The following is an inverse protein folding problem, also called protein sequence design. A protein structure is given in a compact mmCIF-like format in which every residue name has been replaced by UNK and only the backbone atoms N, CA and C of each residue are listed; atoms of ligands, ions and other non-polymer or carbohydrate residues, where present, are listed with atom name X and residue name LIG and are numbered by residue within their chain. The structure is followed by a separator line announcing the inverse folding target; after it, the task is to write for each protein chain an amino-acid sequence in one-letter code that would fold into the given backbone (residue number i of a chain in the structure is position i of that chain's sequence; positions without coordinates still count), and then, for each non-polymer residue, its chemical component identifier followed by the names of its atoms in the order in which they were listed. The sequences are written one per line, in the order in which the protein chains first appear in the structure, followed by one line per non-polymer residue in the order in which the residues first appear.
data_IF_067831674761
#
_entry.id   IF_067831674761
#
_cell.length_a   1.000
_cell.length_b   1.000
_cell.length_c   1.000
_cell.angle_alpha   90.00
_cell.angle_beta   90.00
_cell.angle_gamma   90.00
#
_symmetry.space_group_name_H-M   'P 1'
#
loop_
_entity.id
_entity.type
_entity.pdbx_description
1 polymer ?
#
# COMPACT_ATOMS: atom_id res chain seq x y z
N UNK A 1 -25.45 2.40 15.55
CA UNK A 1 -24.75 3.08 14.31
C UNK A 1 -24.33 4.07 14.47
N UNK A 2 -22.99 4.06 14.56
CA UNK A 2 -22.27 5.61 14.91
C UNK A 2 -22.30 6.52 14.23
N UNK A 3 -23.41 7.67 14.24
CA UNK A 3 -23.26 8.55 12.66
C UNK A 3 -21.78 9.14 12.90
N UNK A 4 -21.52 9.32 11.69
CA UNK A 4 -20.06 10.24 11.43
C UNK A 4 -20.29 12.09 11.43
N UNK A 5 -19.39 12.55 12.69
CA UNK A 5 -19.91 13.68 12.77
C UNK A 5 -19.66 14.52 11.55
N UNK A 6 -20.12 15.81 11.90
CA UNK A 6 -19.89 17.26 10.74
C UNK A 6 -18.38 17.21 10.62
N UNK A 7 -18.03 17.15 11.94
CA UNK A 7 -15.78 17.34 11.79
C UNK A 7 -15.56 16.27 10.94
N UNK A 8 -15.73 15.91 10.35
CA UNK A 8 -15.27 14.55 9.95
C UNK A 8 -14.13 14.96 8.72
N UNK A 9 -13.16 14.32 8.82
CA UNK A 9 -11.92 14.32 7.90
C UNK A 9 -11.59 13.04 7.79
N UNK A 10 -11.63 12.90 6.22
CA UNK A 10 -10.61 11.91 5.64
C UNK A 10 -9.30 11.16 6.26
N UNK A 11 -9.13 10.08 6.22
CA UNK A 11 -7.78 9.47 6.45
C UNK A 11 -6.40 10.19 6.05
N UNK A 12 -5.60 10.67 6.46
CA UNK A 12 -4.45 11.06 5.80
C UNK A 12 -3.50 10.19 4.92
N UNK A 13 -3.27 10.30 3.60
CA UNK A 13 -2.54 8.96 2.70
C UNK A 13 -1.22 9.00 3.82
N UNK A 14 -0.80 7.85 4.03
CA UNK A 14 -0.12 6.99 4.69
C UNK A 14 1.29 6.22 3.44
N UNK A 15 2.22 6.72 4.07
CA UNK A 15 3.78 6.85 3.21
C UNK A 15 4.82 5.39 3.70
N UNK A 16 4.73 4.53 3.24
CA UNK A 16 5.84 3.06 3.57
C UNK A 16 6.73 4.09 4.74
N UNK A 17 7.73 5.63 4.06
CA UNK A 17 8.71 6.36 5.07
C UNK A 17 8.31 6.74 5.84
N UNK A 18 6.83 7.03 5.93
CA UNK A 18 6.18 7.64 7.48
C UNK A 18 6.12 6.59 8.40
N UNK A 19 5.95 5.05 7.96
CA UNK A 19 6.26 3.70 9.01
C UNK A 19 6.85 3.76 9.54
N UNK A 20 8.34 3.57 8.36
CA UNK A 20 9.84 3.30 8.83
C UNK A 20 10.13 4.29 9.63
N UNK A 21 9.91 5.47 9.59
CA UNK A 21 10.28 6.71 10.34
C UNK A 21 9.95 6.28 11.77
N UNK A 22 8.44 5.56 12.35
CA UNK A 22 7.69 5.78 13.68
C UNK A 22 8.40 4.51 13.79
N UNK A 23 8.43 3.85 12.96
CA UNK A 23 8.68 2.66 14.02
C UNK A 23 10.32 2.38 14.72
N UNK A 24 11.81 3.14 13.69
CA UNK A 24 12.81 3.28 14.29
C UNK A 24 12.82 4.34 15.35
N UNK A 25 12.00 5.67 15.54
CA UNK A 25 11.91 6.31 16.73
C UNK A 25 11.08 5.39 18.13
N UNK A 26 10.68 4.70 17.52
CA UNK A 26 10.01 3.66 18.70
C UNK A 26 10.84 2.94 19.39
N UNK A 27 11.49 2.26 18.21
CA UNK A 27 13.04 1.56 19.28
C UNK A 27 13.95 2.34 20.11
N UNK A 28 14.46 3.96 20.30
CA UNK A 28 14.68 4.61 21.02
C UNK A 28 14.46 4.73 22.45
N UNK A 29 12.81 4.08 22.26
CA UNK A 29 11.72 4.87 23.93
C UNK A 29 11.29 3.50 24.44
N UNK A 30 11.98 2.87 24.21
CA UNK A 30 11.27 1.13 25.51
C UNK A 30 11.67 1.43 26.71
N UNK A 31 12.20 2.16 27.57
CA UNK A 31 12.10 2.32 29.08
C UNK A 31 11.23 2.55 29.64
N UNK A 32 9.54 2.42 30.28
CA UNK A 32 9.18 3.56 31.23
C UNK A 32 7.58 4.42 30.55
N UNK A 33 7.32 3.37 29.37
CA UNK A 33 5.88 4.13 29.59
C UNK A 33 4.94 2.59 29.18
N UNK A 34 4.59 1.81 29.97
CA UNK A 34 3.80 1.05 30.37
C UNK A 34 2.84 1.16 31.60
N UNK A 35 1.03 1.25 31.25
CA UNK A 35 -0.25 1.17 31.75
C UNK A 35 -0.55 2.53 31.87
N UNK A 36 -0.70 2.78 30.51
CA UNK A 36 -2.08 3.84 30.53
C UNK A 36 -1.83 4.46 29.32
N UNK A 37 -3.02 3.79 27.99
CA UNK A 37 -3.83 4.12 27.20
C UNK A 37 -4.50 2.84 26.22
N UNK A 38 -5.02 2.54 26.58
CA UNK A 38 -5.84 1.57 25.44
C UNK A 38 -6.48 1.96 24.45
N UNK A 39 -6.05 3.05 23.76
CA UNK A 39 -6.36 3.60 22.76
C UNK A 39 -5.57 3.66 22.01
N UNK A 40 -4.62 2.70 20.89
CA UNK A 40 -3.60 2.54 20.04
C UNK A 40 -4.53 3.74 18.89
N UNK A 41 -3.48 4.25 18.14
CA UNK A 41 -3.45 5.32 17.17
C UNK A 41 -4.00 4.90 16.00
N UNK A 42 -5.10 4.20 16.00
CA UNK A 42 -6.06 3.61 14.98
C UNK A 42 -6.24 4.54 14.28
N UNK A 43 -5.97 5.09 13.20
CA UNK A 43 -6.23 5.72 11.83
C UNK A 43 -7.57 6.93 12.54
N UNK A 44 -6.83 7.78 12.72
CA UNK A 44 -8.26 9.31 12.75
C UNK A 44 -9.09 9.35 11.88
N UNK A 45 -10.42 8.80 11.96
CA UNK A 45 -11.30 9.20 10.73
C UNK A 45 -11.56 8.13 9.99
N UNK A 46 -11.66 6.55 10.45
CA UNK A 46 -11.56 5.85 9.68
C UNK A 46 -13.10 4.95 11.27
N UNK A 47 -14.31 4.98 10.62
CA UNK A 47 -15.45 4.07 11.44
C UNK A 47 -15.00 3.09 11.53
N UNK A 48 -15.63 2.31 12.67
CA UNK A 48 -15.19 0.62 13.32
C UNK A 48 -16.10 0.48 12.17
N UNK A 49 -16.90 0.59 11.95
CA UNK A 49 -17.60 -0.14 10.45
C UNK A 49 -17.20 -0.39 9.28
N UNK A 50 -16.03 0.17 9.44
CA UNK A 50 -14.77 0.38 7.82
C UNK A 50 -13.62 -0.62 8.65
N UNK A 51 -13.76 -1.28 9.12
CA UNK A 51 -12.33 -1.55 10.07
C UNK A 51 -12.09 -2.74 9.29
N UNK A 52 -10.46 -3.12 9.25
CA UNK A 52 -9.74 -3.90 8.31
C UNK A 52 -10.17 -5.25 8.80
N UNK A 53 -10.62 -6.00 9.90
CA UNK A 53 -11.43 -7.16 10.52
C UNK A 53 -12.78 -7.22 9.73
N UNK A 54 -14.02 -6.35 9.39
CA UNK A 54 -14.73 -6.61 9.36
C UNK A 54 -14.64 -7.04 7.42
N UNK A 55 -13.86 -5.94 6.80
CA UNK A 55 -13.65 -6.49 5.49
C UNK A 55 -13.19 -7.70 5.47
N UNK A 56 -12.14 -8.27 6.18
CA UNK A 56 -11.39 -9.82 6.59
C UNK A 56 -12.87 -10.80 6.22
N UNK A 57 -13.56 -10.30 7.44
CA UNK A 57 -15.08 -11.18 7.66
C UNK A 57 -15.77 -11.27 6.15
N UNK A 58 -15.62 -10.33 5.44
CA UNK A 58 -17.20 -9.98 4.58
C UNK A 58 -18.12 -9.56 5.07
N UNK A 59 -17.74 -8.61 6.12
CA UNK A 59 -18.97 -8.23 6.74
C UNK A 59 -19.72 -6.99 6.23
N UNK A 60 -18.83 -6.56 5.50
CA UNK A 60 -18.73 -5.28 4.33
C UNK A 60 -19.65 -5.24 3.08
N UNK A 61 -20.29 -4.35 2.66
CA UNK A 61 -20.93 -4.55 1.15
C UNK A 61 -19.69 -3.82 0.26
N UNK A 62 -20.03 -3.57 -1.45
CA UNK A 62 -19.44 -3.23 -2.25
C UNK A 62 -19.09 -1.23 -1.81
N UNK A 63 -18.40 -0.92 -2.46
CA UNK A 63 -16.85 -1.51 -2.75
C UNK A 63 -15.84 -1.71 -1.64
N UNK A 64 -16.40 -1.79 -0.81
CA UNK A 64 -15.46 -2.21 0.40
C UNK A 64 -15.31 -3.68 1.15
N UNK A 65 -15.45 -4.73 -0.03
CA UNK A 65 -15.96 -5.81 -0.05
C UNK A 65 -14.04 -6.23 0.03
N UNK A 66 -13.78 -7.74 0.71
CA UNK A 66 -12.62 -8.49 0.70
C UNK A 66 -11.62 -8.16 -0.26
N UNK A 67 -12.63 -8.56 -1.76
CA UNK A 67 -12.58 -8.71 -3.00
C UNK A 67 -11.94 -7.02 -3.73
N UNK A 68 -12.63 -6.09 -2.86
CA UNK A 68 -12.47 -4.60 -3.56
C UNK A 68 -11.09 -3.91 -3.00
N UNK A 69 -10.63 -4.60 -1.53
CA UNK A 69 -9.30 -4.35 -0.80
C UNK A 69 -8.51 -5.12 -1.65
N UNK A 70 -8.68 -6.18 -2.51
CA UNK A 70 -7.99 -7.11 -3.39
C UNK A 70 -7.02 -6.36 -4.17
N UNK A 71 -8.70 -6.24 -5.30
CA UNK A 71 -8.38 -5.19 -6.19
C UNK A 71 -7.56 -3.66 -6.32
N UNK A 72 -8.10 -2.87 -5.14
CA UNK A 72 -7.06 -2.06 -4.20
C UNK A 72 -5.55 -2.01 -4.66
N UNK A 73 -5.08 -3.18 -3.72
CA UNK A 73 -3.49 -3.65 -3.89
C UNK A 73 -3.03 -4.44 -4.84
N UNK A 74 -4.07 -4.42 -5.62
CA UNK A 74 -3.36 -5.20 -7.49
C UNK A 74 -3.05 -3.70 -8.26
N UNK A 75 -4.28 -2.96 -8.58
CA UNK A 75 -4.62 -1.99 -9.49
C UNK A 75 -3.96 -0.65 -8.90
N UNK A 76 -3.87 -0.48 -7.63
CA UNK A 76 -3.78 0.81 -6.88
C UNK A 76 -2.67 0.67 -5.84
N UNK A 77 -1.94 0.17 -5.31
CA UNK A 77 -1.10 0.03 -4.35
C UNK A 77 -0.29 -0.50 -4.90
N UNK A 78 -0.05 -1.88 -5.42
CA UNK A 78 0.34 -2.84 -6.03
C UNK A 78 1.52 -3.39 -5.12
N UNK A 79 0.76 -3.85 -3.92
CA UNK A 79 1.04 -4.42 -2.89
C UNK A 79 0.37 -5.82 -2.62
N UNK A 80 -0.73 -6.65 -3.65
CA UNK A 80 -1.53 -7.86 -3.11
C UNK A 80 -0.61 -8.86 -2.11
N UNK A 81 0.60 -9.06 -3.07
CA UNK A 81 1.57 -10.04 -1.91
C UNK A 81 1.05 -10.29 -0.57
N UNK A 82 1.47 -9.07 0.20
CA UNK A 82 0.87 -8.86 1.66
C UNK A 82 -0.80 -9.56 1.80
N UNK A 83 -1.80 -9.28 1.36
CA UNK A 83 -3.04 -9.57 1.76
C UNK A 83 -2.86 -11.65 1.09
N UNK A 84 -2.16 -12.20 -0.26
CA UNK A 84 -2.40 -12.82 -0.57
C UNK A 84 -1.29 -13.92 0.51
N UNK A 85 -0.19 -13.00 1.36
CA UNK A 85 0.16 -14.16 2.49
C UNK A 85 -0.41 -14.26 3.55
N UNK A 86 -0.43 -12.79 3.66
CA UNK A 86 -1.86 -13.06 5.11
C UNK A 86 -2.85 -13.53 5.55
N UNK A 87 -3.40 -14.29 3.59
CA UNK A 87 -4.76 -14.94 4.03
C UNK A 87 -4.52 -16.90 3.66
N UNK A 88 -3.12 -16.63 2.92
CA UNK A 88 -2.62 -18.01 3.07
C UNK A 88 -1.57 -18.51 4.47
N UNK A 89 -0.94 -18.04 5.20
CA UNK A 89 -0.56 -17.92 6.30
C UNK A 89 -2.33 -18.22 7.64
N UNK A 90 -2.95 -17.60 7.52
CA UNK A 90 -4.19 -18.25 8.23
C UNK A 90 -4.58 -19.02 7.78
N UNK A 91 -4.16 -19.82 6.75
CA UNK A 91 -5.22 -20.77 6.43
C UNK A 91 -4.32 -22.09 6.67
N UNK A 92 -2.92 -21.54 6.59
CA UNK A 92 -1.36 -22.53 6.77
C UNK A 92 -1.87 -23.17 8.25
N UNK A 93 -1.89 -21.37 8.87
CA UNK A 93 -2.17 -22.23 10.45
C UNK A 93 -3.38 -22.68 11.11
N UNK A 94 -4.42 -22.54 10.10
CA UNK A 94 -5.32 -23.31 10.65
C UNK A 94 -5.43 -24.65 10.28
N UNK A 95 -5.15 -25.33 9.32
CA UNK A 95 -4.45 -26.75 8.62
C UNK A 95 -3.75 -27.01 9.73
N UNK A 96 -2.60 -26.88 9.92
CA UNK A 96 -1.51 -27.54 10.42
C UNK A 96 -1.92 -27.75 11.81
N UNK A 97 -2.83 -26.82 12.49
CA UNK A 97 -3.62 -27.00 13.97
C UNK A 97 -4.65 -28.14 14.04
N UNK A 98 -5.26 -28.33 12.82
CA UNK A 98 -6.56 -29.21 12.32
C UNK A 98 -5.68 -30.81 11.99
N UNK A 99 -4.58 -30.41 11.88
CA UNK A 99 -3.64 -31.97 11.53
C UNK A 99 -3.31 -32.66 12.62
N UNK A 100 -3.85 -33.99 12.42
CA UNK A 100 -3.33 -34.79 13.74
C UNK A 100 -2.45 -35.71 13.24
N UNK A 101 -1.50 -35.44 12.69
CA UNK A 101 -0.73 -36.44 12.24
C UNK A 101 0.59 -36.94 13.01
N UNK A 102 0.68 -38.27 13.09
CA UNK A 102 2.30 -38.14 13.85
C UNK A 102 3.59 -37.39 13.64
N UNK A 103 3.40 -36.94 12.19
CA UNK A 103 4.14 -36.59 11.58
C UNK A 103 5.08 -34.74 12.60
N UNK A 104 4.01 -34.43 12.77
CA UNK A 104 3.98 -33.14 13.61
C UNK A 104 5.10 -32.92 14.94
N UNK A 105 5.23 -34.01 15.33
CA UNK A 105 6.44 -34.09 16.35
C UNK A 105 7.29 -34.08 15.63
N UNK A 106 7.96 -33.70 14.50
CA UNK A 106 8.70 -33.43 13.33
C UNK A 106 9.20 -32.12 13.23
N UNK A 107 8.09 -31.35 13.13
CA UNK A 107 7.94 -30.09 13.32
C UNK A 107 7.90 -29.29 14.44
N UNK A 108 8.85 -29.08 15.34
CA UNK A 108 8.81 -28.56 16.75
C UNK A 108 8.61 -26.81 16.59
N UNK A 109 7.68 -26.16 18.06
CA UNK A 109 7.88 -24.77 17.60
C UNK A 109 9.15 -24.12 17.58
N UNK A 110 9.12 -23.08 16.84
CA UNK A 110 10.24 -22.09 16.67
C UNK A 110 9.67 -21.28 17.71
N UNK A 111 10.32 -21.25 19.12
CA UNK A 111 10.42 -20.48 20.41
C UNK A 111 11.22 -18.69 19.78
N UNK A 112 10.87 -18.48 20.59
CA UNK A 112 11.20 -16.84 21.39
C UNK A 112 12.89 -16.97 20.98
N UNK A 113 13.32 -18.03 22.17
CA UNK A 113 14.94 -17.88 22.38
C UNK A 113 15.70 -18.59 21.49
N UNK A 114 15.35 -19.29 20.57
CA UNK A 114 15.75 -19.74 19.07
C UNK A 114 15.89 -18.38 18.12
N UNK A 115 14.59 -17.53 17.92
CA UNK A 115 14.79 -16.92 17.26
C UNK A 115 15.45 -15.34 17.94
N UNK A 116 15.81 -15.21 18.84
CA UNK A 116 16.37 -13.87 19.35
C UNK A 116 17.97 -14.45 19.52
N UNK A 117 18.18 -15.34 19.51
CA UNK A 117 20.02 -16.37 19.24
C UNK A 117 20.31 -16.26 18.21
N UNK A 118 19.21 -16.42 16.45
CA UNK A 118 19.39 -16.36 15.34
C UNK A 118 20.00 -14.81 14.97
N UNK A 119 19.21 -13.81 15.82
CA UNK A 119 18.95 -12.61 15.32
C UNK A 119 20.13 -11.92 16.22
N UNK A 120 20.68 -12.47 17.07
CA UNK A 120 21.96 -11.37 18.06
C UNK A 120 23.23 -12.14 16.38
N UNK A 121 23.30 -13.56 16.33
CA UNK A 121 24.15 -14.26 15.09
C UNK A 121 24.32 -13.12 14.28
N UNK A 122 23.08 -13.16 13.58
CA UNK A 122 23.22 -12.15 12.51
C UNK A 122 23.74 -10.72 12.44
N UNK A 123 22.79 -10.12 13.43
CA UNK A 123 23.59 -8.56 13.87
C UNK A 123 24.90 -8.47 14.41
N UNK A 124 25.45 -9.82 14.86
CA UNK A 124 27.20 -9.82 15.27
C UNK A 124 27.96 -9.71 13.92
N UNK A 125 27.05 -10.68 12.40
CA UNK A 125 27.96 -11.12 11.75
C UNK A 125 27.97 -9.72 10.79
N UNK A 126 26.63 -8.86 10.83
CA UNK A 126 26.80 -7.79 9.91
C UNK A 126 27.50 -6.54 10.29
N UNK A 127 27.32 -6.54 11.63
CA UNK A 127 28.64 -6.19 12.63
C UNK A 127 29.90 -6.35 11.91
N UNK A 128 30.43 -7.32 12.10
CA UNK A 128 31.64 -7.63 11.39
C UNK A 128 32.01 -7.37 10.12
N UNK A 129 30.97 -7.89 8.90
CA UNK A 129 31.13 -7.27 7.78
C UNK A 129 31.07 -5.94 7.57
N UNK A 130 30.52 -5.19 8.35
CA UNK A 130 30.57 -3.65 8.42
C UNK A 130 32.13 -3.15 8.66
N UNK A 131 32.65 -3.62 9.95
CA UNK A 131 33.76 -3.17 10.11
C UNK A 131 35.08 -3.82 9.24
N UNK A 132 34.58 -4.87 8.69
CA UNK A 132 35.63 -5.15 7.35
C UNK A 132 35.61 -4.19 6.44
N UNK A 133 34.64 -3.72 6.10
CA UNK A 133 34.37 -2.87 4.52
C UNK A 133 34.79 -1.59 5.69
N UNK A 134 34.81 -1.04 6.53
CA UNK A 134 35.53 0.27 7.42
C UNK A 134 36.68 -0.15 7.43
N UNK A 135 37.42 -1.34 7.53
CA UNK A 135 39.14 -1.43 7.43
C UNK A 135 39.86 -0.99 5.84
N UNK A 136 38.81 -1.53 5.21
CA UNK A 136 39.56 -1.89 3.37
C UNK A 136 38.65 -0.46 2.90
N UNK A 137 37.82 0.51 3.68
CA UNK A 137 38.04 2.30 3.27
C UNK A 137 38.94 3.16 4.03
N UNK A 138 39.53 2.54 5.19
CA UNK A 138 40.29 3.57 5.84
C UNK A 138 41.44 2.93 4.89
N UNK A 139 41.91 1.66 4.42
CA UNK A 139 43.26 1.90 3.80
C UNK A 139 42.95 2.66 2.39
N UNK A 140 41.88 2.82 2.11
CA UNK A 140 41.71 3.74 0.85
C UNK A 140 41.98 5.12 0.55
N UNK A 141 42.02 5.40 2.07
CA UNK A 141 41.59 7.09 2.73
C UNK A 141 43.33 7.20 3.13
N UNK A 142 44.40 6.33 3.30
CA UNK A 142 45.71 6.36 3.37
C UNK A 142 46.38 6.89 2.90
N UNK A 143 47.06 8.38 3.47
CA UNK A 143 47.59 9.21 2.77
C UNK A 143 47.20 10.26 1.63
N UNK A 144 45.51 10.02 2.16
CA UNK A 144 44.53 11.48 1.31
C UNK A 144 44.63 12.80 2.73
N UNK A 145 44.26 13.57 2.50
CA UNK A 145 44.36 14.80 3.72
C UNK A 145 43.13 14.44 4.79
N UNK A 146 42.29 13.21 4.42
CA UNK A 146 41.11 12.77 5.44
C UNK A 146 41.64 11.72 6.21
N UNK A 147 42.78 11.20 5.62
CA UNK A 147 43.61 10.35 7.01
C UNK A 147 43.01 10.68 8.35
N UNK A 148 42.58 9.92 9.24
CA UNK A 148 42.27 10.24 10.43
C UNK A 148 43.35 8.99 11.72
N UNK A 149 44.37 9.76 12.00
CA UNK A 149 45.31 9.40 12.33
C UNK A 149 44.18 9.02 14.06
N UNK A 150 44.62 7.49 13.93
CA UNK A 150 44.08 6.67 15.31
C UNK A 150 45.58 6.16 15.69
N UNK A 151 45.88 7.28 16.68
CA UNK A 151 47.14 6.51 17.37
C UNK A 151 47.66 4.99 17.79
N UNK A 152 48.50 4.04 17.18
CA UNK A 152 48.50 2.58 17.31
C UNK A 152 49.42 2.15 18.57
N UNK A 153 48.45 1.15 19.00
CA UNK A 153 49.19 0.41 20.22
C UNK A 153 49.70 -0.83 19.28
N UNK A 154 51.62 -1.09 19.52
CA UNK A 154 51.79 -2.16 18.30
C UNK A 154 50.98 -3.68 18.63
N UNK A 155 51.52 -4.45 17.15
CA UNK A 155 51.19 -5.46 17.38
C UNK A 155 51.34 -6.79 15.78
N UNK A 156 52.69 -6.56 16.08
CA UNK A 156 53.02 -7.65 14.53
C UNK A 156 52.66 -8.09 13.51
N UNK A 157 52.69 -8.09 12.03
CA UNK A 157 52.34 -8.36 10.77
C UNK A 157 53.58 -8.89 10.11
N UNK A 158 53.62 -10.05 9.70
CA UNK A 158 54.58 -11.04 8.69
C UNK A 158 53.30 -10.63 7.36
N UNK A 159 54.37 -9.67 6.75
CA UNK A 159 54.27 -9.74 4.97
C UNK A 159 54.15 -11.21 4.39
N UNK A 160 53.16 -11.76 3.72
CA UNK A 160 53.30 -13.01 2.49
C UNK A 160 52.31 -11.97 1.42
N UNK A 161 53.18 -11.61 0.48
CA UNK A 161 53.19 -11.52 -0.84
C UNK A 161 51.61 -11.82 -1.55
N UNK A 162 51.22 -10.89 -2.44
CA UNK A 162 50.32 -10.12 -3.22
C UNK A 162 49.68 -11.77 -4.15
N UNK A 163 48.46 -11.71 -4.62
CA UNK A 163 47.60 -11.96 -6.03
C UNK A 163 46.76 -11.38 -5.82
N UNK A 164 46.42 -10.04 -6.98
CA UNK A 164 45.12 -9.86 -7.39
C UNK A 164 43.92 -10.60 -8.02
N UNK A 165 42.44 -10.95 -7.64
CA UNK A 165 41.87 -11.66 -8.83
C UNK A 165 41.30 -10.32 -9.67
N UNK A 166 41.43 -11.08 -11.30
CA UNK A 166 40.65 -10.49 -12.07
C UNK A 166 39.78 -10.26 -11.67
N UNK A 167 39.19 -8.62 -12.61
CA UNK A 167 38.25 -7.96 -12.81
C UNK A 167 37.30 -9.02 -13.29
N UNK A 168 35.89 -8.76 -12.98
CA UNK A 168 35.08 -10.09 -14.08
C UNK A 168 34.71 -9.10 -14.97
N UNK A 169 34.22 -9.67 -16.10
CA UNK A 169 34.24 -8.67 -17.44
C UNK A 169 32.75 -8.40 -17.29
N UNK A 170 31.86 -7.60 -17.84
CA UNK A 170 30.63 -6.94 -17.79
C UNK A 170 30.40 -7.87 -19.24
N UNK A 171 29.32 -9.25 -18.72
CA UNK A 171 29.04 -9.78 -20.11
C UNK A 171 27.82 -9.12 -20.30
N UNK A 172 27.58 -8.44 -21.68
CA UNK A 172 25.89 -8.39 -22.30
C UNK A 172 24.95 -9.41 -21.94
N UNK A 173 23.86 -8.97 -21.29
CA UNK A 173 22.84 -9.65 -21.17
C UNK A 173 22.14 -9.16 -22.85
N UNK A 174 22.45 -10.16 -23.82
CA UNK A 174 21.56 -10.10 -25.04
C UNK A 174 19.92 -10.16 -24.97
N UNK A 175 18.53 -9.38 -24.73
CA UNK A 175 18.35 -9.50 -25.04
C UNK A 175 17.08 -10.85 -26.33
N UNK A 176 16.61 -11.68 -25.42
CA UNK A 176 15.90 -12.70 -26.38
C UNK A 176 14.21 -13.11 -25.61
N UNK A 177 13.34 -12.84 -26.68
CA UNK A 177 12.49 -12.88 -26.74
C UNK A 177 11.50 -14.09 -26.03
N UNK A 178 11.30 -14.74 -24.90
CA UNK A 178 10.88 -15.82 -24.57
C UNK A 178 9.77 -16.67 -25.42
N UNK A 179 9.54 -16.82 -26.39
CA UNK A 179 8.29 -17.23 -26.63
C UNK A 179 7.37 -18.82 -25.93
N UNK A 180 6.47 -18.33 -26.09
CA UNK A 180 5.38 -19.07 -24.83
C UNK A 180 5.58 -20.49 -25.31
N UNK A 181 6.19 -21.67 -24.31
CA UNK A 181 6.69 -22.86 -24.54
C UNK A 181 5.51 -23.41 -23.31
N UNK A 182 4.68 -24.44 -23.24
CA UNK A 182 4.33 -24.99 -22.07
C UNK A 182 5.29 -25.95 -21.71
N UNK A 183 5.78 -25.11 -19.95
CA UNK A 183 6.57 -26.00 -19.54
C UNK A 183 6.04 -27.06 -18.38
N UNK A 184 6.49 -28.62 -18.65
CA UNK A 184 6.22 -29.47 -17.88
C UNK A 184 6.47 -29.58 -16.52
N UNK A 185 4.98 -30.19 -15.60
CA UNK A 185 5.16 -29.65 -13.83
C UNK A 185 6.55 -30.03 -13.31
N UNK A 186 7.18 -31.13 -13.84
CA UNK A 186 8.49 -31.85 -13.53
C UNK A 186 10.00 -31.00 -13.35
N UNK A 187 9.52 -30.02 -14.42
CA UNK A 187 10.81 -29.47 -14.64
C UNK A 187 11.25 -27.99 -13.87
N UNK A 188 9.90 -27.68 -13.42
CA UNK A 188 9.62 -26.44 -12.51
C UNK A 188 9.83 -26.90 -11.22
N UNK A 189 9.85 -28.17 -10.65
CA UNK A 189 10.04 -28.40 -9.43
C UNK A 189 11.49 -28.60 -9.21
N UNK A 190 12.03 -29.50 -9.92
CA UNK A 190 13.89 -29.64 -9.66
C UNK A 190 14.08 -28.30 -10.01
N UNK A 191 13.93 -27.22 -10.52
CA UNK A 191 14.84 -25.75 -10.91
C UNK A 191 14.89 -24.88 -9.25
N UNK A 192 13.13 -25.14 -9.10
CA UNK A 192 12.98 -24.34 -7.35
C UNK A 192 13.52 -25.26 -6.31
N UNK A 193 13.92 -26.38 -6.64
CA UNK A 193 14.63 -27.47 -5.34
C UNK A 193 16.20 -26.85 -5.71
N UNK A 194 16.16 -26.45 -6.61
CA UNK A 194 18.04 -25.88 -6.72
C UNK A 194 18.52 -24.56 -6.28
N UNK A 195 17.43 -23.87 -6.79
CA UNK A 195 17.22 -22.10 -6.08
C UNK A 195 16.94 -22.46 -4.97
N UNK A 196 15.98 -22.89 -4.33
CA UNK A 196 15.86 -23.06 -2.83
C UNK A 196 17.06 -23.42 -2.32
N UNK A 197 17.91 -24.41 -2.19
CA UNK A 197 19.12 -25.01 -1.45
C UNK A 197 20.56 -23.77 -1.69
N UNK A 198 20.19 -22.76 -3.14
CA UNK A 198 21.36 -22.10 -3.11
C UNK A 198 21.01 -20.66 -2.27
N UNK A 199 19.93 -20.54 -2.00
CA UNK A 199 19.16 -19.26 -1.17
C UNK A 199 19.71 -19.67 0.22
N UNK A 200 19.18 -21.09 0.52
CA UNK A 200 19.66 -21.38 2.35
C UNK A 200 20.81 -21.27 2.41
N UNK A 201 21.71 -21.62 1.33
CA UNK A 201 23.33 -21.54 1.37
C UNK A 201 23.72 -20.06 1.25
N UNK A 202 23.51 -19.41 0.54
CA UNK A 202 23.06 -17.76 0.77
C UNK A 202 22.66 -17.07 1.99
N UNK A 203 21.77 -17.53 2.73
CA UNK A 203 21.27 -17.01 4.03
C UNK A 203 22.19 -17.63 5.13
N UNK A 204 23.22 -18.50 4.59
CA UNK A 204 23.93 -19.57 5.88
C UNK A 204 23.57 -20.28 6.89
N UNK A 205 22.17 -20.70 6.10
CA UNK A 205 21.14 -22.06 7.15
C UNK A 205 21.83 -23.13 6.35
N UNK A 206 21.56 -24.17 7.39
CA UNK A 206 21.59 -25.63 6.47
C UNK A 206 20.46 -26.33 5.25
N UNK A 207 20.83 -27.36 4.82
CA UNK A 207 19.72 -27.78 3.83
C UNK A 207 18.39 -28.49 4.53
N UNK A 208 17.41 -28.11 4.40
CA UNK A 208 16.24 -28.41 5.43
C UNK A 208 16.13 -29.72 5.32
N UNK A 209 15.04 -30.26 6.57
CA UNK A 209 14.86 -32.10 6.55
C UNK A 209 13.78 -32.08 5.47
N UNK A 210 13.87 -32.91 4.72
CA UNK A 210 12.41 -32.85 3.69
C UNK A 210 11.30 -34.39 4.34
N UNK A 211 11.46 -34.49 5.04
CA UNK A 211 10.39 -35.43 6.23
C UNK A 211 9.12 -34.73 6.57
N UNK A 212 9.26 -33.01 7.07
CA UNK A 212 8.37 -32.34 7.54
C UNK A 212 7.17 -32.26 7.15
N UNK A 213 5.99 -32.26 7.77
CA UNK A 213 5.10 -31.87 7.48
C UNK A 213 4.46 -30.60 6.49
N UNK A 214 3.95 -30.13 5.80
CA UNK A 214 3.67 -29.39 4.78
C UNK A 214 5.51 -28.94 4.33
N UNK A 215 6.07 -29.35 3.97
CA UNK A 215 7.52 -29.04 3.57
C UNK A 215 7.06 -28.64 2.40
N UNK A 216 6.54 -28.89 1.22
CA UNK A 216 6.53 -28.85 0.21
C UNK A 216 5.74 -27.46 -0.26
N UNK A 217 4.62 -27.37 0.85
CA UNK A 217 3.82 -25.93 0.58
C UNK A 217 5.11 -24.75 1.04
N UNK A 218 5.90 -24.90 2.39
CA UNK A 218 6.51 -24.10 2.66
C UNK A 218 7.76 -24.03 1.59
N UNK A 219 8.34 -25.24 0.97
CA UNK A 219 9.28 -24.19 -0.13
C UNK A 219 8.56 -23.39 -1.67
N UNK A 220 7.26 -23.58 -1.86
CA UNK A 220 6.60 -22.97 -2.79
C UNK A 220 6.05 -21.85 -2.10
N UNK A 221 6.03 -21.29 -1.14
CA UNK A 221 6.04 -20.22 -0.62
C UNK A 221 7.05 -19.59 -0.51
N UNK A 222 8.52 -20.01 0.35
CA UNK A 222 9.78 -20.16 0.26
C UNK A 222 9.60 -18.91 -1.28
N UNK A 223 9.55 -19.67 -2.74
CA UNK A 223 9.81 -19.83 -3.78
C UNK A 223 8.87 -18.15 -4.44
N UNK A 224 7.84 -18.25 -3.84
CA UNK A 224 7.10 -17.10 -4.31
C UNK A 224 6.64 -16.00 -3.51
N UNK A 225 7.46 -16.08 -2.43
CA UNK A 225 7.14 -14.60 -1.61
C UNK A 225 8.32 -14.65 -0.68
N UNK A 226 9.79 -15.01 -0.58
CA UNK A 226 10.46 -15.01 0.12
C UNK A 226 11.95 -14.66 -0.54
N UNK A 227 12.46 -15.66 -1.43
CA UNK A 227 13.32 -15.62 -1.99
C UNK A 227 14.04 -14.09 -2.93
N UNK A 228 15.10 -13.86 -2.97
CA UNK A 228 15.32 -12.78 -3.88
C UNK A 228 14.75 -12.53 -5.41
N UNK A 229 14.06 -11.76 -5.52
CA UNK A 229 13.87 -11.94 -6.71
C UNK A 229 12.45 -12.76 -6.86
N UNK A 230 11.95 -13.45 -5.98
CA UNK A 230 10.42 -14.10 -6.28
C UNK A 230 9.66 -13.13 -6.71
N UNK A 231 9.06 -14.08 -7.51
CA UNK A 231 7.95 -13.38 -8.15
C UNK A 231 6.42 -12.40 -7.28
N UNK A 232 6.41 -12.65 -6.31
CA UNK A 232 5.51 -12.02 -5.24
C UNK A 232 6.40 -11.66 -4.22
N UNK A 233 7.42 -10.97 -3.95
CA UNK A 233 8.63 -10.87 -2.84
C UNK A 233 8.21 -9.89 -2.06
N UNK A 234 7.78 -10.28 -1.22
CA UNK A 234 8.07 -9.41 0.35
C UNK A 234 8.63 -8.32 0.77
N UNK A 235 7.84 -7.47 1.12
CA UNK A 235 8.94 -6.03 1.57
C UNK A 235 9.44 -6.65 2.71
N UNK A 236 10.57 -7.54 2.62
CA UNK A 236 11.06 -7.41 4.23
C UNK A 236 12.38 -6.95 4.32
N UNK A 237 12.72 -6.63 5.29
CA UNK A 237 14.44 -6.88 5.21
C UNK A 237 15.43 -7.64 5.47
N UNK A 238 16.49 -7.46 4.83
CA UNK A 238 17.65 -8.68 4.54
C UNK A 238 17.95 -9.36 5.63
N UNK A 239 17.97 -9.24 7.07
CA UNK A 239 18.07 -9.40 8.23
C UNK A 239 16.52 -10.61 8.32
N UNK A 240 15.68 -9.96 8.66
CA UNK A 240 14.39 -10.50 8.58
C UNK A 240 14.31 -11.97 7.98
N UNK A 241 14.36 -11.77 6.18
CA UNK A 241 14.69 -12.76 5.31
C UNK A 241 15.63 -13.89 5.75
N UNK A 242 16.11 -13.68 6.24
CA UNK A 242 17.76 -14.43 6.32
C UNK A 242 17.48 -15.32 7.96
N UNK A 243 16.90 -14.35 8.52
CA UNK A 243 16.32 -15.22 10.19
C UNK A 243 15.26 -15.90 10.06
N UNK A 244 14.12 -15.78 8.93
CA UNK A 244 13.05 -16.80 8.43
C UNK A 244 13.73 -17.64 7.84
N UNK A 245 14.53 -17.58 6.70
CA UNK A 245 15.46 -18.60 6.16
C UNK A 245 15.89 -19.91 7.21
N UNK A 246 16.63 -19.06 8.11
CA UNK A 246 16.75 -20.22 9.16
C UNK A 246 16.17 -21.09 9.60
N UNK A 247 14.95 -19.88 9.94
CA UNK A 247 13.89 -20.78 10.49
C UNK A 247 13.33 -22.20 10.04
N UNK A 248 13.18 -21.79 8.93
CA UNK A 248 12.31 -22.71 7.92
C UNK A 248 13.20 -23.78 7.85
N UNK A 249 14.73 -23.84 7.61
CA UNK A 249 15.68 -24.58 7.37
C UNK A 249 15.49 -25.79 8.66
N UNK A 250 15.29 -25.36 9.88
CA UNK A 250 14.64 -26.01 11.03
C UNK A 250 13.20 -26.88 10.86
N UNK A 251 12.82 -26.15 11.26
CA UNK A 251 11.22 -26.31 11.41
C UNK A 251 10.33 -25.77 10.49
N UNK A 252 8.99 -26.45 9.61
CA UNK A 252 8.01 -26.06 8.99
C UNK A 252 6.94 -25.50 9.96
N UNK A 253 7.06 -25.66 11.33
CA UNK A 253 6.15 -25.13 12.09
C UNK A 253 5.56 -23.62 11.86
N UNK A 254 4.54 -23.26 11.78
CA UNK A 254 3.71 -22.13 11.75
C UNK A 254 4.50 -20.41 12.58
N UNK A 255 4.80 -21.25 13.92
CA UNK A 255 5.66 -20.06 14.63
C UNK A 255 6.94 -19.32 13.72
N UNK A 256 7.57 -20.19 13.10
CA UNK A 256 8.72 -19.50 12.37
C UNK A 256 7.86 -18.30 11.35
N UNK A 257 6.92 -18.51 11.10
CA UNK A 257 6.26 -16.69 10.12
C UNK A 257 5.92 -15.62 10.70
N UNK A 258 6.36 -15.75 12.79
CA UNK A 258 5.77 -15.20 13.47
C UNK A 258 6.01 -13.39 13.28
N UNK A 259 7.12 -13.20 13.15
CA UNK A 259 7.57 -11.98 12.80
C UNK A 259 7.39 -11.23 11.56
N UNK A 260 7.31 -12.11 10.45
CA UNK A 260 7.24 -11.88 9.08
C UNK A 260 5.57 -11.56 8.98
N UNK A 261 5.09 -12.00 9.28
CA UNK A 261 3.06 -12.17 9.90
C UNK A 261 2.88 -10.77 10.51
N UNK A 262 3.81 -10.82 11.53
CA UNK A 262 3.35 -9.65 12.42
C UNK A 262 3.75 -8.13 11.24
N UNK A 263 5.31 -8.22 10.53
CA UNK A 263 5.62 -7.28 9.87
C UNK A 263 4.30 -7.21 8.86
N UNK A 264 3.75 -7.80 8.16
CA UNK A 264 2.89 -7.78 6.95
C UNK A 264 1.54 -7.45 7.09
N UNK A 265 1.05 -8.22 8.33
CA UNK A 265 -0.15 -7.45 9.16
C UNK A 265 -0.18 -6.00 9.90
N UNK A 266 1.06 -5.07 10.25
CA UNK A 266 1.16 -4.14 10.34
C UNK A 266 0.85 -3.42 9.23
N UNK A 267 1.89 -3.78 8.25
CA UNK A 267 1.69 -3.33 6.83
C UNK A 267 -0.19 -2.85 6.34
N UNK A 268 -0.46 -3.85 5.69
CA UNK A 268 -2.12 -4.21 6.17
C UNK A 268 -2.89 -3.23 6.71
N UNK A 269 -2.66 -3.52 7.98
CA UNK A 269 -3.81 -2.16 8.44
C UNK A 269 -3.17 -0.59 8.81
N UNK A 270 -2.10 -0.78 9.03
CA UNK A 270 -1.17 0.48 9.06
C UNK A 270 -1.31 1.48 8.09
N UNK A 271 -0.86 1.11 6.68
CA UNK A 271 -0.63 1.74 5.44
C UNK A 271 -1.76 1.44 4.40
N UNK A 272 -2.21 -0.04 4.03
CA UNK A 272 -2.55 -0.38 3.39
C UNK A 272 -4.24 -0.21 3.48
N UNK A 273 -5.16 -0.78 4.78
CA UNK A 273 -6.22 -0.08 4.75
C UNK A 273 -6.56 1.44 5.27
N UNK A 274 -5.91 2.02 5.82
CA UNK A 274 -5.93 3.62 5.67
C UNK A 274 -5.88 3.91 4.44
N UNK A 275 -5.11 3.81 3.61
CA UNK A 275 -5.13 4.26 2.23
C UNK A 275 -6.22 3.75 1.84
N UNK A 276 -6.69 2.40 1.43
CA UNK A 276 -7.81 1.72 0.59
C UNK A 276 -9.06 2.45 1.16
N UNK A 277 -9.47 2.95 2.87
CA UNK A 277 -10.72 3.96 3.25
C UNK A 277 -10.24 5.28 2.63
N UNK A 278 -9.23 5.51 2.19
CA UNK A 278 -9.40 6.99 1.97
C UNK A 278 -9.14 7.11 0.20
N UNK A 279 -8.94 5.86 -0.69
CA UNK A 279 -9.30 5.86 -1.67
C UNK A 279 -10.36 5.42 -1.91
N UNK A 280 -11.50 4.73 -1.37
CA UNK A 280 -12.63 4.48 -1.32
C UNK A 280 -13.87 5.17 -1.37
N UNK A 281 -13.41 6.48 -0.84
CA UNK A 281 -14.19 7.54 -0.29
C UNK A 281 -14.21 8.54 -1.13
N UNK A 282 -13.04 8.07 -2.21
CA UNK A 282 -13.64 9.02 -3.78
C UNK A 282 -14.18 8.54 -4.42
N UNK A 283 -15.44 9.20 -4.82
CA UNK A 283 -16.22 8.46 -5.59
C UNK A 283 -15.96 8.94 -7.07
N UNK A 284 -15.03 10.15 -7.86
CA UNK A 284 -15.21 10.48 -8.86
C UNK A 284 -13.61 9.65 -9.97
N UNK A 285 -13.33 9.24 -11.24
CA UNK A 285 -12.45 9.19 -11.60
C UNK A 285 -11.50 10.18 -11.73
N UNK A 286 -10.48 10.30 -12.57
CA UNK A 286 -9.81 11.93 -12.07
C UNK A 286 -10.66 12.62 -13.58
N UNK A 287 -10.79 12.27 -14.93
CA UNK A 287 -11.32 12.56 -16.07
C UNK A 287 -12.67 13.72 -15.57
N UNK A 288 -13.32 12.85 -14.36
CA UNK A 288 -14.56 13.52 -14.44
C UNK A 288 -14.49 14.45 -13.21
N UNK A 289 -13.65 14.49 -12.30
CA UNK A 289 -13.31 15.07 -11.44
C UNK A 289 -12.48 16.31 -11.78
N UNK A 290 -11.88 16.35 -13.03
CA UNK A 290 -11.43 17.64 -13.75
C UNK A 290 -12.72 18.32 -14.49
N UNK A 291 -13.66 17.31 -14.90
CA UNK A 291 -14.62 17.68 -15.83
C UNK A 291 -15.88 18.24 -15.27
N UNK A 292 -16.18 18.23 -13.81
CA UNK A 292 -17.03 18.34 -12.74
C UNK A 292 -16.25 19.81 -12.28
N UNK A 293 -15.12 19.78 -11.91
CA UNK A 293 -14.13 20.73 -11.45
C UNK A 293 -14.04 22.08 -12.47
N UNK A 294 -13.85 22.27 -13.51
CA UNK A 294 -14.03 23.31 -15.25
C UNK A 294 -15.62 23.74 -14.79
N UNK A 295 -16.38 22.53 -15.09
CA UNK A 295 -17.99 23.52 -14.70
C UNK A 295 -18.40 23.77 -13.68
N UNK A 296 -17.95 23.75 -12.91
CA UNK A 296 -17.82 24.41 -11.63
C UNK A 296 -17.23 25.97 -11.96
N UNK A 297 -15.83 26.04 -11.95
CA UNK A 297 -15.25 27.08 -12.38
C UNK A 297 -15.84 27.84 -13.47
N UNK A 298 -16.32 27.87 -14.27
CA UNK A 298 -16.97 28.02 -16.04
C UNK A 298 -18.16 28.54 -15.22
N UNK A 299 -19.14 28.27 -14.23
CA UNK A 299 -20.51 28.87 -13.53
C UNK A 299 -20.20 30.11 -12.29
N UNK A 300 -18.81 29.75 -11.23
CA UNK A 300 -18.54 30.71 -11.06
C UNK A 300 -18.24 32.01 -11.67
N UNK A 301 -17.28 31.81 -12.85
CA UNK A 301 -17.10 32.99 -13.67
C UNK A 301 -18.35 33.32 -14.56
N UNK A 302 -19.20 32.92 -15.00
CA UNK A 302 -20.43 33.08 -15.34
C UNK A 302 -21.43 34.27 -14.70
N UNK A 303 -21.25 33.58 -13.35
CA UNK A 303 -21.46 34.20 -12.58
C UNK A 303 -21.21 35.56 -12.07
N UNK A 304 -19.98 35.97 -12.39
CA UNK A 304 -18.92 37.13 -11.55
C UNK A 304 -19.58 38.12 -13.48
N UNK A 305 -19.82 37.51 -14.17
CA UNK A 305 -19.57 38.20 -15.33
C UNK A 305 -21.15 38.45 -15.95
N UNK A 306 -21.90 38.10 -14.99
CA UNK A 306 -23.33 38.74 -14.99
C UNK A 306 -23.88 39.55 -13.98
N UNK A 307 -22.92 39.23 -12.59
CA UNK A 307 -22.73 40.22 -11.42
C UNK A 307 -22.55 41.66 -11.85
N UNK A 308 -21.44 41.57 -12.94
CA UNK A 308 -20.62 42.78 -12.97
C UNK A 308 -21.52 43.34 -14.27
N UNK A 309 -22.33 42.91 -15.70
CA UNK A 309 -23.06 43.77 -16.04
C UNK A 309 -24.08 44.20 -15.71
N UNK A 310 -24.82 43.20 -14.25
CA UNK A 310 -25.86 43.69 -13.41
C UNK A 310 -25.67 44.81 -12.65
N UNK A 311 -23.96 44.97 -12.30
CA UNK A 311 -23.49 45.97 -11.31
C UNK A 311 -23.42 47.40 -12.27
N UNK A 312 -22.81 47.32 -13.40
CA UNK A 312 -22.75 48.52 -14.00
C UNK A 312 -23.72 49.00 -14.99
N UNK A 313 -25.04 47.93 -15.26
CA UNK A 313 -26.44 48.89 -15.69
C UNK A 313 -27.29 49.80 -14.88
N UNK A 314 -28.42 49.95 -15.26
CA UNK A 314 -29.03 50.77 -14.51
C UNK A 314 -29.74 49.52 -13.82
N UNK A 315 -29.78 48.53 -13.90
CA UNK A 315 -30.77 47.64 -13.00
C UNK A 315 -31.04 47.81 -11.70
N UNK A 316 -32.02 47.47 -11.14
CA UNK A 316 -32.27 47.92 -9.40
C UNK A 316 -31.32 46.77 -8.69
N UNK A 317 -30.97 47.16 -7.60
CA UNK A 317 -29.69 46.23 -6.74
C UNK A 317 -30.12 44.68 -6.64
N UNK A 318 -31.73 44.93 -6.43
CA UNK A 318 -32.30 43.39 -6.55
C UNK A 318 -32.04 42.09 -7.35
N UNK A 319 -31.77 42.52 -8.60
CA UNK A 319 -31.35 41.89 -9.49
C UNK A 319 -29.91 40.94 -9.81
N UNK A 320 -29.26 41.73 -9.23
CA UNK A 320 -27.80 41.43 -8.87
C UNK A 320 -27.53 39.94 -7.56
N UNK A 321 -28.63 40.02 -7.10
CA UNK A 321 -28.78 38.44 -6.25
C UNK A 321 -29.02 37.76 -6.79
N UNK A 322 -29.79 37.26 -8.18
CA UNK A 322 -29.48 35.90 -8.89
C UNK A 322 -28.11 35.56 -9.63
N UNK A 323 -26.99 36.25 -9.23
CA UNK A 323 -25.41 35.82 -9.25
C UNK A 323 -25.27 34.98 -8.20
N UNK A 324 -26.38 35.00 -6.92
CA UNK A 324 -25.92 33.76 -5.66
C UNK A 324 -26.09 32.70 -6.13
N UNK A 325 -27.33 32.45 -7.34
CA UNK A 325 -27.69 31.05 -7.33
C UNK A 325 -26.09 30.38 -7.79
N UNK A 326 -25.38 30.99 -9.02
CA UNK A 326 -24.27 30.29 -10.03
C UNK A 326 -23.03 30.49 -8.42
N UNK A 327 -22.67 31.45 -7.93
CA UNK A 327 -21.58 31.43 -6.82
C UNK A 327 -21.84 29.81 -5.87
N UNK A 328 -22.93 29.81 -5.44
CA UNK A 328 -23.60 28.86 -4.39
C UNK A 328 -23.28 27.54 -4.82
N UNK A 329 -23.90 27.41 -5.94
CA UNK A 329 -23.54 26.02 -7.08
C UNK A 329 -22.75 25.66 -7.29
N UNK A 330 -21.45 26.79 -7.99
CA UNK A 330 -20.24 26.68 -8.62
C UNK A 330 -19.47 26.76 -7.69
N UNK A 331 -19.33 27.22 -6.73
CA UNK A 331 -18.19 27.12 -5.74
C UNK A 331 -18.47 25.63 -4.77
N UNK A 332 -19.55 25.20 -4.62
CA UNK A 332 -19.81 23.44 -4.27
C UNK A 332 -19.54 22.55 -4.72
N UNK A 333 -19.50 22.71 -6.14
CA UNK A 333 -19.10 22.28 -6.89
C UNK A 333 -17.44 22.12 -7.46
N UNK A 334 -16.65 22.95 -6.99
CA UNK A 334 -15.66 23.42 -7.21
C UNK A 334 -14.95 22.46 -6.20
N UNK A 335 -15.67 22.91 -4.78
CA UNK A 335 -15.00 22.38 -3.48
C UNK A 335 -15.56 20.58 -3.69
N UNK A 336 -16.56 20.32 -3.63
CA UNK A 336 -16.68 18.90 -4.09
C UNK A 336 -15.84 18.33 -4.71
N UNK A 337 -15.38 18.84 -5.89
CA UNK A 337 -15.08 17.99 -6.72
C UNK A 337 -13.31 18.37 -6.40
N UNK A 338 -12.62 19.15 -5.75
CA UNK A 338 -11.49 19.10 -4.64
C UNK A 338 -10.96 18.32 -3.72
N UNK A 339 -12.59 17.76 -3.23
CA UNK A 339 -12.34 16.31 -2.01
C UNK A 339 -12.62 15.00 -3.06
N UNK A 340 -13.03 14.61 -4.29
CA UNK A 340 -12.65 14.22 -5.48
C UNK A 340 -14.36 13.45 -5.69
N UNK A 341 -15.36 14.29 -4.51
CA UNK A 341 -17.05 13.76 -5.05
C UNK A 341 -17.71 14.33 -6.40
N UNK A 342 -18.03 13.57 -7.22
CA UNK A 342 -19.07 13.96 -8.01
C UNK A 342 -20.29 13.85 -7.62
N UNK A 343 -21.18 14.93 -8.46
CA UNK A 343 -22.61 14.93 -7.70
C UNK A 343 -23.64 14.29 -8.49
N UNK A 344 -23.17 13.46 -9.57
CA UNK A 344 -23.68 12.32 -10.38
C UNK A 344 -24.65 11.24 -9.87
N UNK A 345 -25.95 11.26 -10.20
CA UNK A 345 -26.80 9.94 -9.47
C UNK A 345 -26.08 8.64 -10.10
N UNK A 346 -26.19 8.12 -9.49
CA UNK A 346 -25.70 6.34 -9.52
C UNK A 346 -26.63 5.85 -10.29
N UNK A 347 -26.25 5.25 -11.26
CA UNK A 347 -27.40 4.51 -12.04
C UNK A 347 -27.65 2.73 -11.57
N UNK A 348 -28.24 2.33 -11.18
CA UNK A 348 -28.38 1.02 -10.32
C UNK A 348 -28.93 0.30 -11.91
N UNK A 349 -27.85 -0.68 -12.14
CA UNK A 349 -28.22 -1.54 -12.81
C UNK A 349 -27.33 -2.73 -13.01
N UNK A 350 -27.05 -4.16 -11.92
CA UNK A 350 -25.65 -4.96 -11.58
C UNK A 350 -26.06 -5.60 -12.91
N UNK A 351 -24.27 -5.34 -13.05
CA UNK A 351 -23.62 -6.56 -14.32
C UNK A 351 -22.59 -7.59 -13.54
N UNK A 352 -22.87 -8.34 -13.11
CA UNK A 352 -22.02 -9.18 -12.69
C UNK A 352 -20.56 -8.76 -12.92
N UNK A 353 -19.56 -8.64 -11.86
CA UNK A 353 -17.83 -8.90 -12.07
C UNK A 353 -17.45 -10.06 -11.74
N UNK A 354 -18.28 -10.88 -11.06
CA UNK A 354 -18.06 -12.31 -10.66
C UNK A 354 -17.34 -13.56 -10.88
N UNK A 355 -16.72 -12.93 -12.54
CA UNK A 355 -16.02 -14.22 -13.05
C UNK A 355 -14.46 -13.31 -13.20
N UNK A 356 -14.02 -12.27 -12.33
CA UNK A 356 -12.62 -11.57 -12.33
C UNK A 356 -11.79 -11.66 -11.45
N UNK A 357 -12.51 -12.44 -10.43
CA UNK A 357 -12.17 -12.42 -9.17
C UNK A 357 -10.62 -13.60 -8.63
N UNK A 358 -10.88 -14.51 -9.49
CA UNK A 358 -10.58 -15.93 -9.03
C UNK A 358 -8.80 -15.94 -9.00
N UNK A 359 -8.36 -15.59 -9.64
CA UNK A 359 -6.74 -15.52 -10.27
C UNK A 359 -6.05 -14.57 -8.99
N UNK A 360 -6.33 -13.59 -8.37
CA UNK A 360 -6.37 -12.47 -7.03
C UNK A 360 -5.80 -12.84 -5.97
N UNK A 361 -6.50 -14.35 -5.72
CA UNK A 361 -6.49 -14.49 -4.32
C UNK A 361 -5.88 -15.49 -4.45
N UNK A 362 -5.43 -16.16 -5.35
CA UNK A 362 -4.62 -17.85 -5.77
C UNK A 362 -3.02 -17.37 -4.85
N UNK A 363 -3.13 -18.61 -3.62
CA UNK A 363 -1.41 -18.17 -3.25
C UNK A 363 -0.75 -18.25 -3.55
N UNK A 364 -0.23 -19.04 -5.00
CA UNK A 364 0.63 -19.76 -5.69
C UNK A 364 0.25 -19.03 -7.28
N UNK A 365 1.23 -18.44 -7.69
CA UNK A 365 0.82 -18.36 -9.20
C UNK A 365 2.21 -17.11 -10.13
N UNK A 366 2.14 -16.79 -11.19
CA UNK A 366 2.47 -15.93 -11.49
C UNK A 366 2.74 -14.56 -11.15
N UNK A 367 3.43 -13.57 -11.11
CA UNK A 367 3.66 -12.31 -10.15
C UNK A 367 2.49 -11.67 -10.60
N UNK A 368 2.22 -10.89 -9.74
CA UNK A 368 0.93 -10.05 -10.02
C UNK A 368 0.79 -8.32 -11.35
N UNK A 369 1.58 -9.11 -12.20
CA UNK A 369 0.98 -8.38 -13.04
C UNK A 369 -0.40 -8.05 -13.71
N UNK A 370 -0.86 -6.92 -13.96
CA UNK A 370 -2.11 -6.33 -14.59
C UNK A 370 -2.05 -5.47 -15.95
N UNK A 371 -0.78 -5.17 -16.47
CA UNK A 371 -0.86 -4.42 -17.47
C UNK A 371 -1.33 -5.21 -18.82
N UNK A 372 -1.17 -6.28 -18.83
CA UNK A 372 -2.19 -7.57 -20.16
C UNK A 372 -3.20 -7.66 -19.91
N UNK A 373 -3.49 -7.17 -18.36
CA UNK A 373 -5.16 -7.62 -18.21
C UNK A 373 -6.20 -6.87 -19.66
N UNK A 374 -7.16 -7.52 -20.05
CA UNK A 374 -8.34 -7.28 -21.16
C UNK A 374 -9.00 -6.46 -21.32
N UNK A 375 -9.50 -5.68 -19.78
CA UNK A 375 -10.03 -4.43 -19.39
C UNK A 375 -9.46 -3.48 -19.24
N UNK A 376 -7.93 -3.28 -18.85
CA UNK A 376 -7.16 -2.47 -18.78
C UNK A 376 -7.12 -1.75 -20.14
N UNK A 377 -5.89 -2.39 -20.94
CA UNK A 377 -5.68 -2.28 -22.13
C UNK A 377 -7.59 -1.43 -23.21
N UNK A 378 -8.65 -2.32 -22.87
CA UNK A 378 -9.71 -1.45 -23.24
C UNK A 378 -9.90 -0.35 -22.45
N UNK A 379 -9.97 0.10 -21.56
CA UNK A 379 -10.17 0.97 -20.88
C UNK A 379 -8.87 2.32 -21.14
N UNK A 380 -7.91 1.84 -21.39
CA UNK A 380 -6.90 3.09 -22.06
C UNK A 380 -7.22 3.19 -23.36
N UNK A 381 -7.56 2.92 -24.28
CA UNK A 381 -8.13 2.98 -25.46
C UNK A 381 -9.69 3.91 -25.79
N UNK A 382 -9.77 4.16 -24.69
CA UNK A 382 -11.22 5.23 -24.75
C UNK A 382 -11.34 6.17 -24.45
N UNK A 383 -12.05 6.75 -25.40
CA UNK A 383 -11.52 8.21 -25.37
C UNK A 383 -12.17 9.07 -23.99
N UNK A 384 -11.87 10.39 -23.76
CA UNK A 384 -11.80 10.96 -22.47
C UNK A 384 -13.81 11.33 -22.36
N UNK A 385 -14.45 11.86 -23.12
CA UNK A 385 -15.68 11.77 -22.95
C UNK A 385 -16.22 10.23 -22.55
N UNK A 386 -15.97 9.30 -22.96
CA UNK A 386 -16.08 7.93 -22.88
C UNK A 386 -16.21 7.63 -21.20
N UNK A 387 -14.64 8.03 -20.74
CA UNK A 387 -14.15 8.00 -19.64
C UNK A 387 -15.44 8.98 -18.39
N UNK A 388 -15.34 10.32 -19.62
CA UNK A 388 -16.28 11.13 -17.99
C UNK A 388 -17.63 10.40 -18.04
N UNK A 389 -18.43 10.10 -18.77
CA UNK A 389 -19.90 9.42 -18.59
C UNK A 389 -19.38 7.92 -18.53
N UNK A 390 -18.08 7.59 -17.55
CA UNK A 390 -18.04 6.35 -17.57
C UNK A 390 -19.17 5.37 -16.44
N UNK A 391 -19.48 4.60 -16.42
CA UNK A 391 -20.74 3.82 -15.88
C UNK A 391 -20.19 3.99 -14.27
N UNK A 392 -21.07 4.28 -12.50
CA UNK A 392 -20.52 4.03 -11.60
C UNK A 392 -20.98 2.48 -11.45
N UNK A 393 -20.18 2.16 -10.39
CA UNK A 393 -21.02 1.07 -9.33
C UNK A 393 -21.89 1.78 -8.26
N UNK A 394 -22.79 1.28 -7.81
CA UNK A 394 -23.87 1.86 -6.44
C UNK A 394 -22.78 1.61 -5.33
N UNK A 395 -22.89 2.47 -4.63
CA UNK A 395 -22.22 2.22 -3.33
C UNK A 395 -22.96 1.35 -2.68
N UNK A 396 -22.84 -0.13 -1.91
CA UNK A 396 -23.94 -0.82 -1.27
C UNK A 396 -23.61 -0.01 0.46
N UNK A 397 -22.46 -0.29 0.58
CA UNK A 397 -21.40 -0.29 2.20
C UNK A 397 -22.75 1.61 2.71
N UNK A 398 -23.04 1.15 4.16
CA UNK A 398 -24.19 2.60 4.66
C UNK A 398 -22.94 3.34 5.80
N UNK A 399 -21.54 2.58 5.62
CA UNK A 399 -20.82 3.84 6.49
C UNK A 399 -20.24 4.48 5.32
N UNK A 400 -19.88 4.44 4.33
CA UNK A 400 -19.28 4.86 3.27
C UNK A 400 -20.08 5.74 2.50
N UNK A 401 -21.50 5.60 2.34
CA UNK A 401 -22.25 6.70 2.06
C UNK A 401 -22.44 7.57 2.86
N UNK A 402 -22.61 7.42 4.37
CA UNK A 402 -22.40 8.52 5.33
C UNK A 402 -21.19 9.31 5.09
N UNK A 403 -20.04 8.99 5.25
CA UNK A 403 -18.96 9.53 4.48
C UNK A 403 -19.00 10.55 3.63
N UNK A 404 -19.95 10.02 2.90
CA UNK A 404 -19.77 11.18 1.08
C UNK A 404 -21.10 12.12 1.54
N UNK A 405 -22.14 12.05 2.05
CA UNK A 405 -23.18 12.56 2.56
C UNK A 405 -22.52 13.91 3.33
N UNK A 406 -21.75 13.15 4.76
CA UNK A 406 -21.17 14.48 5.28
C UNK A 406 -20.16 15.48 4.48
N UNK A 407 -19.28 14.85 3.67
CA UNK A 407 -18.56 15.67 2.80
C UNK A 407 -18.93 16.62 1.48
N UNK A 408 -20.47 15.96 1.55
CA UNK A 408 -21.08 17.18 0.24
C UNK A 408 -22.04 17.71 1.18
N UNK A 409 -22.15 17.83 2.07
CA UNK A 409 -23.24 18.88 2.98
C UNK A 409 -22.18 20.08 3.86
N UNK A 410 -20.66 19.25 3.85
CA UNK A 410 -19.81 20.37 4.34
C UNK A 410 -19.35 21.38 2.53
N UNK A 411 -19.09 20.61 2.10
CA UNK A 411 -18.97 21.54 0.69
C UNK A 411 -20.30 22.12 -0.04
N UNK A 412 -21.55 22.01 0.58
CA UNK A 412 -22.63 22.59 -0.06
C UNK A 412 -22.95 24.14 1.02
N UNK A 413 -22.53 23.70 2.25
CA UNK A 413 -21.65 24.46 3.46
C UNK A 413 -20.92 25.45 3.22
N UNK A 414 -20.04 25.30 2.56
CA UNK A 414 -18.73 26.13 1.96
C UNK A 414 -19.55 27.09 0.82
N UNK A 415 -20.51 26.35 -0.28
CA UNK A 415 -20.54 26.84 -1.11
C UNK A 415 -21.54 28.06 -0.73
N UNK A 416 -22.78 27.71 0.33
CA UNK A 416 -23.87 28.93 0.47
C UNK A 416 -22.83 29.96 1.46
N UNK A 417 -21.94 29.65 2.45
CA UNK A 417 -21.44 30.55 3.14
C UNK A 417 -20.54 31.86 2.08
N UNK A 418 -19.84 30.96 0.94
CA UNK A 418 -19.00 32.30 0.17
C UNK A 418 -19.79 32.59 -0.53
N UNK A 419 -20.63 32.05 -1.27
CA UNK A 419 -22.09 32.95 -2.45
C UNK A 419 -22.76 33.78 -1.60
N UNK A 420 -22.98 33.65 -0.38
CA UNK A 420 -24.21 34.67 0.66
C UNK A 420 -22.98 35.39 0.71
N UNK A 421 -21.34 35.62 1.46
CA UNK A 421 -20.91 36.91 1.48
C UNK A 421 -20.48 37.56 -0.04
N UNK A 422 -20.14 37.12 -1.30
CA UNK A 422 -20.28 37.52 -2.34
C UNK A 422 -21.41 38.40 -2.85
N UNK A 423 -22.24 38.12 -2.42
CA UNK A 423 -24.14 38.65 -2.92
C UNK A 423 -24.33 39.94 -2.11
N UNK A 424 -23.64 39.65 -0.67
CA UNK A 424 -23.90 40.98 -0.08
C UNK A 424 -22.75 42.04 -0.51
N UNK A 425 -21.90 41.65 -1.11
CA UNK A 425 -20.75 42.41 -1.93
C UNK A 425 -21.44 43.17 -2.86
N UNK A 426 -21.75 42.72 -3.66
CA UNK A 426 -22.19 43.20 -4.83
C UNK A 426 -23.45 43.76 -5.25
N UNK A 427 -24.78 43.70 -3.59
CA UNK A 427 -26.09 44.05 -3.56
C UNK A 427 -24.77 45.38 -2.76
N UNK A 428 -23.98 45.78 -2.09
CA UNK A 428 -23.72 46.93 -1.20
C UNK A 428 -23.05 47.89 -2.37
N UNK A 429 -22.84 47.13 -3.32
CA UNK A 429 -21.83 48.31 -4.63
C UNK A 429 -22.37 49.10 -5.19
N UNK A 430 -22.57 50.73 -5.02
CA UNK A 430 -23.44 51.82 -5.82
C UNK A 430 -23.92 51.50 -7.40
N UNK A 431 -24.40 51.45 -7.98
CA UNK A 431 -24.63 51.28 -9.92
C UNK A 431 -23.59 52.07 -10.33
N UNK A 432 -23.69 51.38 -11.42
CA UNK A 432 -22.36 52.71 -12.14
C UNK A 432 -23.00 53.38 -13.18
N UNK A 433 -24.43 52.76 -13.31
CA UNK A 433 -25.48 53.35 -14.06
C UNK A 433 -25.17 53.72 -15.93
N UNK A 434 -23.85 52.94 -16.25
CA UNK A 434 -23.41 52.85 -17.67
C UNK A 434 -24.25 52.83 -18.84
N UNK A 435 -25.06 51.82 -19.20
CA UNK A 435 -26.08 51.27 -20.10
C UNK A 435 -27.52 51.16 -19.22
#
# INVERSE_FOLDING_TARGET
MDAVPLTYRRPSYVSIDSIKRKTTSSSAEHEKASLRSGVSSVSKGIPDALSFDRILRGETCQPMTLVDFMDYLMYVEHSAENLQFYLWHQDYVRRFNKADTSDLVMAPEWTQAMEDEINTKLRKEASEACRQHTGAGADMFKGTYFEVKTVDTMGVSNKSLSTPPSTATCSNHDDEASTYSFRNPFSIASTTRTQLSDDFAAAGAHTPFTVQPYREEVNRIIATYIMEGAPRQLNLSGQERKALLHALSYTTHPSTFRTVFRTVDNTLRRQSHPNFVRWSAFNGNPPRITFASTLGYGGVLMAFTIAILVTLSRADRGWRAFAALGWVVGIWAVVASHRGMCIYPDDETSTSAASRHKRSFDSFGSGNSFEEEPWVVRYEQRSLVRKIFDREESIHEPALRQIHTVIMLQSAMAGILAGGALTVIFVALPAGNFF
#
